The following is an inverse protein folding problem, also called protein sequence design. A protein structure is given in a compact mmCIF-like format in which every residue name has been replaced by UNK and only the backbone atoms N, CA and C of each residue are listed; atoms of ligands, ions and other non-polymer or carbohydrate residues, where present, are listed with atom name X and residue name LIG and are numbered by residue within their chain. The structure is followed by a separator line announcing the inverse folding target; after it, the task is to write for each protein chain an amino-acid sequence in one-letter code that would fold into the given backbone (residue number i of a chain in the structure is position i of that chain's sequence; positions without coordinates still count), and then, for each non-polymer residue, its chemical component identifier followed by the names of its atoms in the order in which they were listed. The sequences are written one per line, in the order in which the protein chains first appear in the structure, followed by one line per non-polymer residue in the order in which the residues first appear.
data_IF_113236034057
#
_entry.id   IF_113236034057
#
_cell.length_a   1.000
_cell.length_b   1.000
_cell.length_c   1.000
_cell.angle_alpha   90.00
_cell.angle_beta   90.00
_cell.angle_gamma   90.00
#
_symmetry.space_group_name_H-M   'P 1'
#
loop_
_entity.id
_entity.type
_entity.pdbx_description
1 polymer ?
#
# COMPACT_ATOMS: atom_id res chain seq x y z
N UNK A 1 -5.24 -4.81 -17.08
CA UNK A 1 -5.93 -4.80 -15.53
C UNK A 1 -5.49 -3.52 -14.43
N UNK A 2 -6.48 -3.32 -13.85
CA UNK A 2 -6.68 -2.01 -13.56
C UNK A 2 -5.70 -2.17 -11.80
N UNK A 3 -5.02 -0.43 -11.54
CA UNK A 3 -4.29 -0.36 -10.51
C UNK A 3 -4.83 0.28 -9.73
N UNK A 4 -4.06 -0.13 -8.15
CA UNK A 4 -4.82 0.99 -7.14
C UNK A 4 -4.92 2.70 -7.58
N UNK A 5 -3.81 3.12 -8.45
CA UNK A 5 -3.52 4.27 -9.04
C UNK A 5 -4.73 4.78 -10.16
N UNK A 6 -5.43 3.90 -11.03
CA UNK A 6 -6.31 3.75 -11.84
C UNK A 6 -7.46 4.04 -10.82
N UNK A 7 -7.89 3.09 -9.90
CA UNK A 7 -9.36 3.84 -9.26
C UNK A 7 -9.22 4.76 -8.29
N UNK A 8 -7.99 5.48 -7.75
CA UNK A 8 -7.93 6.49 -7.16
C UNK A 8 -8.19 7.89 -8.15
N UNK A 9 -7.92 7.53 -10.04
CA UNK A 9 -8.07 8.86 -10.78
C UNK A 9 -9.56 8.33 -11.30
N UNK A 10 -10.19 7.12 -11.01
CA UNK A 10 -11.89 7.26 -10.92
C UNK A 10 -12.54 7.87 -9.74
N UNK A 11 -12.26 7.93 -9.37
CA UNK A 11 -12.38 8.34 -7.89
C UNK A 11 -13.09 7.78 -7.51
N UNK A 12 -13.38 5.90 -7.24
CA UNK A 12 -13.67 4.83 -6.90
C UNK A 12 -13.03 4.77 -5.11
N UNK A 13 -11.64 5.23 -5.11
CA UNK A 13 -10.46 5.46 -4.29
C UNK A 13 -10.37 6.96 -3.54
N UNK A 14 -10.17 7.10 -2.56
CA UNK A 14 -9.85 8.28 -2.02
C UNK A 14 -8.53 8.38 -1.50
N UNK A 15 -7.80 9.59 -1.15
CA UNK A 15 -6.45 9.64 -0.80
C UNK A 15 -6.44 9.51 0.90
N UNK A 16 -7.69 9.66 1.68
CA UNK A 16 -7.71 9.29 2.94
C UNK A 16 -7.69 7.90 3.08
N UNK A 17 -8.39 7.22 2.06
CA UNK A 17 -8.40 5.61 1.91
C UNK A 17 -7.18 5.20 1.99
N UNK A 18 -6.65 5.74 0.73
CA UNK A 18 -5.11 5.36 0.70
C UNK A 18 -4.29 5.47 1.49
N UNK A 19 -4.24 6.67 2.03
CA UNK A 19 -3.63 7.07 3.66
C UNK A 19 -3.67 6.15 4.89
N UNK A 20 -5.11 6.02 5.20
CA UNK A 20 -5.63 5.29 6.09
C UNK A 20 -4.71 3.51 5.54
N UNK A 21 -5.03 3.05 4.73
CA UNK A 21 -4.55 1.66 4.06
C UNK A 21 -2.77 1.81 4.53
N UNK A 22 -2.07 2.83 4.29
CA UNK A 22 -0.25 2.62 4.83
C UNK A 22 -0.49 3.05 6.08
N UNK A 23 -1.06 3.36 6.61
CA UNK A 23 -1.19 3.93 8.09
C UNK A 23 -1.15 2.27 9.12
N UNK A 24 -2.05 1.58 8.41
CA UNK A 24 -2.69 0.62 8.97
C UNK A 24 -1.57 -0.61 9.16
N UNK A 25 -1.40 -0.68 7.61
CA UNK A 25 -0.16 -1.53 7.59
C UNK A 25 1.26 -1.00 7.97
N UNK A 26 1.65 -0.17 8.32
CA UNK A 26 2.67 0.49 9.48
C UNK A 26 2.49 0.31 10.61
N UNK A 27 1.95 -0.05 11.39
CA UNK A 27 1.10 0.11 12.59
C UNK A 27 1.39 -1.88 13.18
N UNK A 28 0.63 -2.60 11.66
CA UNK A 28 0.92 -3.71 11.94
C UNK A 28 1.16 -4.21 10.53
N UNK A 29 2.81 -4.99 10.33
CA UNK A 29 3.00 -5.39 8.96
C UNK A 29 2.72 -6.59 8.66
N UNK A 30 1.57 -7.16 8.80
CA UNK A 30 1.40 -8.99 8.78
C UNK A 30 0.76 -8.91 7.38
N UNK A 31 0.89 -10.27 6.97
CA UNK A 31 0.52 -10.72 5.50
C UNK A 31 -1.25 -10.65 5.41
N UNK A 32 -1.82 -10.50 4.32
CA UNK A 32 -2.88 -11.19 3.86
C UNK A 32 -3.97 -10.09 3.61
N UNK A 33 -5.03 -10.06 3.07
CA UNK A 33 -5.91 -8.90 2.40
C UNK A 33 -6.69 -8.31 3.38
N UNK A 34 -6.43 -6.88 3.21
CA UNK A 34 -7.30 -6.14 3.96
C UNK A 34 -7.93 -5.23 3.41
N UNK A 35 -9.05 -4.88 3.64
CA UNK A 35 -10.44 -4.23 3.18
C UNK A 35 -9.59 -2.34 3.15
N UNK A 36 -9.57 -1.51 1.82
CA UNK A 36 -8.63 -0.43 1.47
C UNK A 36 -9.90 0.71 1.37
N UNK A 37 -11.14 0.04 0.75
CA UNK A 37 -12.57 0.60 0.85
C UNK A 37 -13.84 -0.02 0.36
N UNK A 38 -15.05 0.24 0.76
CA UNK A 38 -15.90 -0.63 0.19
C UNK A 38 -16.10 -1.46 -0.66
N UNK A 39 -15.64 -2.75 -1.11
CA UNK A 39 -15.56 -3.51 -2.11
C UNK A 39 -14.22 -4.14 -2.44
N UNK A 40 -13.49 -3.60 -1.77
CA UNK A 40 -11.98 -3.53 -2.51
C UNK A 40 -10.98 -3.83 -0.93
N UNK A 41 -10.44 -4.96 -1.34
CA UNK A 41 -9.31 -5.47 -0.42
C UNK A 41 -8.21 -5.50 -1.07
N UNK A 42 -6.96 -5.77 -0.57
CA UNK A 42 -5.67 -5.63 -1.36
C UNK A 42 -4.22 -6.47 0.11
N UNK A 43 -3.87 -7.34 -0.40
CA UNK A 43 -2.84 -7.58 0.16
C UNK A 43 -1.43 -7.05 0.39
N UNK A 44 -1.86 -5.90 1.24
CA UNK A 44 -0.42 -4.75 1.43
C UNK A 44 1.32 -5.67 1.36
N UNK A 45 1.00 -6.45 2.09
CA UNK A 45 2.31 -6.77 2.50
C UNK A 45 3.15 -7.86 0.96
N UNK A 46 1.92 -8.07 0.39
CA UNK A 46 2.27 -8.68 -1.03
C UNK A 46 2.41 -7.60 -1.94
N UNK A 47 1.88 -6.41 -1.92
CA UNK A 47 1.95 -5.37 -2.77
C UNK A 47 3.29 -4.65 -2.41
N UNK A 48 4.01 -4.50 -1.28
CA UNK A 48 5.36 -4.12 -0.97
C UNK A 48 6.35 -5.15 -1.17
N UNK A 49 5.95 -6.57 -1.25
CA UNK A 49 6.36 -7.48 -1.55
C UNK A 49 7.29 -7.58 -2.91
N UNK A 50 6.42 -7.09 -3.47
CA UNK A 50 6.58 -6.75 -5.15
C UNK A 50 7.19 -6.21 -5.92
N UNK A 51 7.21 -4.68 -4.72
CA UNK A 51 8.41 -3.40 -5.36
C UNK A 51 9.05 -3.37 -4.38
N UNK A 52 10.57 -3.98 -5.06
CA UNK A 52 12.01 -3.96 -4.34
C UNK A 52 12.12 -2.80 -3.72
N UNK A 53 11.61 -1.78 -4.13
CA UNK A 53 12.36 -0.70 -3.21
C UNK A 53 11.29 -0.39 -1.65
N UNK A 54 10.25 -0.71 -1.67
CA UNK A 54 9.49 -0.82 -0.77
C UNK A 54 10.34 -2.13 0.23
N UNK A 55 10.09 -3.09 -0.20
CA UNK A 55 10.44 -4.37 0.96
C UNK A 55 11.77 -4.12 0.92
N UNK A 56 13.07 -3.07 0.51
CA UNK A 56 14.39 -3.21 1.01
C UNK A 56 13.93 -2.53 2.17
N UNK A 57 13.64 -1.23 1.94
CA UNK A 57 13.15 -0.12 3.04
C UNK A 57 12.29 -0.26 4.09
N UNK A 58 11.60 -1.79 4.24
CA UNK A 58 10.92 -2.25 4.82
C UNK A 58 11.66 -3.12 5.86
N UNK A 59 12.81 -3.48 5.55
CA UNK A 59 14.00 -4.65 6.03
C UNK A 59 15.07 -3.60 7.12
N UNK A 60 15.50 -2.40 6.74
CA UNK A 60 15.93 -1.42 7.07
C UNK A 60 15.97 -0.61 8.47
N UNK A 61 16.34 -0.69 9.31
CA UNK A 61 16.40 -0.01 10.89
C UNK A 61 16.17 1.28 10.65
N UNK A 62 17.60 1.95 10.10
CA UNK A 62 17.58 3.31 9.88
C UNK A 62 16.75 4.13 8.93
N UNK A 63 16.06 4.06 8.39
CA UNK A 63 14.59 4.49 7.33
C UNK A 63 13.58 4.76 7.81
N UNK A 64 13.34 6.33 8.41
CA UNK A 64 12.28 7.40 8.51
C UNK A 64 11.10 6.38 8.45
N UNK A 65 10.60 7.11 9.49
CA UNK A 65 8.90 6.47 9.34
C UNK A 65 8.09 7.22 7.85
N UNK A 66 8.40 8.26 7.89
CA UNK A 66 7.94 9.02 6.18
C UNK A 66 9.00 8.47 5.07
N UNK A 67 9.47 7.90 5.26
CA UNK A 67 10.27 7.39 3.76
C UNK A 67 9.60 6.02 3.51
N UNK A 68 9.49 5.34 4.99
CA UNK A 68 8.85 4.03 4.90
C UNK A 68 7.01 3.93 3.97
N UNK A 69 6.35 5.41 4.78
CA UNK A 69 4.71 5.72 4.34
C UNK A 69 5.15 5.92 2.61
N UNK A 70 5.66 6.83 2.22
CA UNK A 70 5.95 6.88 0.74
C UNK A 70 6.26 5.36 0.09
N UNK A 71 7.25 5.01 0.23
CA UNK A 71 7.61 3.65 -0.03
C UNK A 71 5.93 2.93 -0.25
N UNK A 72 5.47 2.77 1.06
CA UNK A 72 4.80 1.58 1.33
C UNK A 72 2.96 2.42 0.21
N UNK A 73 2.98 3.32 0.51
CA UNK A 73 2.16 4.34 -0.49
C UNK A 73 1.90 4.22 -1.51
N UNK A 74 3.70 4.21 -2.54
CA UNK A 74 3.90 3.92 -4.00
C UNK A 74 3.65 2.39 -4.37
N UNK A 75 3.64 1.52 -3.30
CA UNK A 75 3.91 0.00 -3.05
C UNK A 75 2.00 -0.13 -3.60
N UNK A 76 1.23 0.68 -2.93
CA UNK A 76 -0.43 0.53 -3.12
C UNK A 76 -0.33 0.83 -4.24
N UNK A 77 -0.02 1.85 -4.97
CA UNK A 77 -0.52 2.64 -5.86
C UNK A 77 -0.12 1.87 -7.25
N UNK A 78 0.85 1.32 -6.98
CA UNK A 78 1.05 0.32 -8.31
C UNK A 78 0.51 -0.94 -8.19
N UNK A 79 0.36 -1.52 -7.42
CA UNK A 79 -0.36 -3.03 -6.73
C UNK A 79 -1.57 -3.09 -8.17
N UNK A 80 -2.05 -3.99 -8.76
CA UNK A 80 -2.77 -4.32 -9.68
C UNK A 80 -3.78 -5.19 -8.98
N UNK A 81 -4.95 -4.95 -9.68
CA UNK A 81 -6.45 -6.03 -8.75
C UNK A 81 -6.28 -7.17 -9.65
N UNK A 82 -5.82 -8.11 -8.66
CA UNK A 82 -6.36 -9.36 -9.36
C UNK A 82 -7.58 -10.35 -9.50
#
# INVERSE_FOLDING_TARGET
MATIADLLTTRLLTDEQVDAAVMGYLADPAPGSRQIAHGLALDINAAVAAYRQAADLMQRKDVTVARRRVAVRTAILLAHLT
#
